data_IF_735273589604
#
_entry.id   IF_735273589604
#
_cell.length_a   1.000
_cell.length_b   1.000
_cell.length_c   1.000
_cell.angle_alpha   90.00
_cell.angle_beta   90.00
_cell.angle_gamma   90.00
#
_symmetry.space_group_name_H-M   'P 1'
#
loop_
_entity.id
_entity.type
_entity.pdbx_description
1 polymer ?
#
# COMPACT_ATOMS: atom_id res chain seq x y z
N UNK A 1 -20.81 -6.90 -7.02
CA UNK A 1 -21.90 -7.66 -6.16
C UNK A 1 -21.47 -8.34 -5.21
N UNK A 2 -22.02 -8.72 -4.20
CA UNK A 2 -21.60 -10.20 -3.48
C UNK A 2 -21.46 -10.91 -3.51
N UNK A 3 -20.40 -12.18 -3.42
CA UNK A 3 -20.66 -13.21 -3.68
C UNK A 3 -21.73 -14.16 -2.89
N UNK A 4 -22.44 -14.85 -3.45
CA UNK A 4 -23.51 -15.86 -2.63
C UNK A 4 -22.80 -16.73 -1.90
N UNK A 5 -23.58 -17.22 -0.55
CA UNK A 5 -23.30 -18.19 0.33
C UNK A 5 -22.99 -19.68 -0.55
N UNK A 6 -23.75 -19.54 -1.52
CA UNK A 6 -23.68 -20.77 -2.05
C UNK A 6 -22.52 -21.28 -3.22
N UNK A 7 -22.14 -20.18 -3.57
CA UNK A 7 -20.69 -20.03 -4.67
C UNK A 7 -19.66 -20.11 -3.57
N UNK A 8 -19.50 -18.87 -2.86
CA UNK A 8 -18.62 -19.40 -1.02
C UNK A 8 -18.13 -21.30 -0.68
N UNK A 9 -18.95 -21.71 -0.85
CA UNK A 9 -19.29 -23.25 -0.19
C UNK A 9 -19.24 -23.95 -1.08
N UNK A 10 -19.29 -23.70 -2.14
CA UNK A 10 -18.79 -24.55 -3.53
C UNK A 10 -17.72 -24.60 -3.52
N UNK A 11 -16.90 -23.12 -3.74
CA UNK A 11 -15.30 -23.03 -3.46
C UNK A 11 -14.64 -23.66 -2.51
N UNK A 12 -15.26 -23.29 -1.18
CA UNK A 12 -14.51 -23.83 0.67
C UNK A 12 -14.35 -25.53 0.11
N UNK A 13 -15.56 -25.84 -0.71
CA UNK A 13 -15.45 -27.47 -0.42
C UNK A 13 -14.68 -27.94 -1.44
N UNK A 14 -14.36 -27.37 -2.78
CA UNK A 14 -13.19 -27.63 -3.87
C UNK A 14 -11.87 -27.48 -3.42
N UNK A 15 -11.44 -26.66 -2.42
CA UNK A 15 -10.15 -26.22 -1.76
C UNK A 15 -10.03 -27.25 -0.77
N UNK A 16 -10.65 -27.53 0.03
CA UNK A 16 -10.90 -28.49 0.90
C UNK A 16 -10.91 -30.16 0.49
N UNK A 17 -11.40 -30.55 -0.72
CA UNK A 17 -11.38 -31.77 -1.59
C UNK A 17 -9.35 -31.65 -1.80
N UNK A 18 -8.82 -30.40 -2.54
CA UNK A 18 -8.16 -30.42 -2.72
C UNK A 18 -7.01 -30.79 -2.20
N UNK A 19 -7.16 -29.61 -0.73
CA UNK A 19 -6.64 -29.88 -0.06
C UNK A 19 -6.31 -31.23 0.74
N UNK A 20 -7.32 -31.85 1.04
CA UNK A 20 -7.62 -33.39 1.73
C UNK A 20 -6.56 -34.29 0.72
N UNK A 21 -6.58 -34.20 -0.69
CA UNK A 21 -6.08 -35.39 -1.29
C UNK A 21 -4.45 -34.59 -1.60
N UNK A 22 -3.73 -33.32 -1.41
CA UNK A 22 -2.42 -33.05 -1.41
C UNK A 22 -1.52 -32.70 0.02
N UNK A 23 -2.17 -32.72 1.12
CA UNK A 23 -1.75 -33.08 2.25
C UNK A 23 -1.09 -34.34 2.61
N UNK A 24 0.29 -34.05 3.22
CA UNK A 24 0.58 -35.34 3.50
C UNK A 24 0.92 -35.45 5.10
N UNK A 25 0.41 -34.29 5.98
CA UNK A 25 0.42 -34.65 7.33
C UNK A 25 1.67 -33.64 7.34
N UNK A 26 1.87 -33.50 8.74
CA UNK A 26 2.88 -32.34 9.42
C UNK A 26 4.29 -33.19 10.51
N UNK A 27 5.18 -32.78 10.10
CA UNK A 27 6.48 -32.93 10.74
C UNK A 27 7.43 -31.81 11.28
N UNK A 28 8.04 -32.38 12.08
CA UNK A 28 9.45 -31.20 12.69
C UNK A 28 10.88 -31.14 11.59
N UNK A 29 10.44 -30.16 11.20
CA UNK A 29 11.92 -29.97 10.63
C UNK A 29 12.54 -29.31 10.96
N UNK A 30 14.03 -29.16 10.97
CA UNK A 30 15.08 -28.30 11.70
C UNK A 30 15.43 -27.23 10.43
N UNK A 31 15.15 -25.93 11.03
CA UNK A 31 15.40 -24.53 10.46
C UNK A 31 16.60 -24.17 9.48
N UNK A 32 17.81 -25.49 9.26
CA UNK A 32 18.73 -25.37 8.36
C UNK A 32 18.30 -25.96 6.93
N UNK A 33 17.55 -27.00 7.05
CA UNK A 33 16.35 -27.51 6.09
C UNK A 33 15.22 -26.58 5.26
N UNK A 34 14.95 -25.62 6.19
CA UNK A 34 13.66 -24.83 5.44
C UNK A 34 14.46 -23.56 4.77
N UNK A 35 14.26 -23.80 3.47
CA UNK A 35 14.44 -22.49 2.48
C UNK A 35 13.62 -21.19 1.93
N UNK A 36 13.82 -20.72 1.78
CA UNK A 36 12.68 -19.14 1.50
C UNK A 36 12.82 -18.86 0.36
N UNK A 37 11.92 -18.83 -1.26
CA UNK A 37 12.48 -18.64 -2.39
C UNK A 37 11.61 -17.21 -2.66
N UNK A 38 11.62 -15.99 -1.92
CA UNK A 38 11.11 -15.20 -1.94
C UNK A 38 12.20 -14.09 -2.03
N UNK A 39 12.44 -12.43 -3.30
CA UNK A 39 13.44 -11.92 -3.33
C UNK A 39 12.40 -10.92 -2.10
N UNK A 40 11.86 -11.42 -1.32
CA UNK A 40 11.20 -10.32 0.15
C UNK A 40 12.11 -10.76 1.44
N UNK A 41 13.04 -9.75 2.26
CA UNK A 41 13.72 -9.88 2.95
C UNK A 41 12.83 -9.66 4.35
N UNK A 42 12.52 -10.33 5.32
CA UNK A 42 12.72 -10.30 6.27
C UNK A 42 12.31 -9.02 7.63
N UNK A 43 11.15 -8.37 7.53
CA UNK A 43 10.84 -6.95 7.73
C UNK A 43 11.13 -7.32 9.91
N UNK A 44 12.57 -6.41 10.40
CA UNK A 44 13.25 -6.62 11.11
C UNK A 44 12.59 -6.15 12.33
N UNK A 45 11.25 -5.51 12.09
CA UNK A 45 10.54 -4.82 13.51
C UNK A 45 9.78 -5.93 13.25
N UNK A 46 8.77 -6.74 12.33
CA UNK A 46 8.26 -7.40 12.95
C UNK A 46 9.18 -9.01 13.02
N UNK A 47 10.39 -9.14 12.59
CA UNK A 47 11.28 -10.29 13.84
C UNK A 47 11.15 -9.74 15.04
N UNK A 48 11.52 -8.78 15.14
CA UNK A 48 11.71 -8.32 16.57
C UNK A 48 10.78 -8.31 17.28
N UNK A 49 9.19 -7.89 17.01
CA UNK A 49 7.91 -8.37 17.71
C UNK A 49 7.74 -9.55 17.99
N UNK A 50 7.82 -10.57 17.09
CA UNK A 50 7.91 -12.29 17.10
C UNK A 50 8.37 -12.55 18.43
N UNK A 51 9.62 -11.93 18.41
CA UNK A 51 10.95 -12.43 18.96
C UNK A 51 10.28 -12.00 20.73
N UNK A 52 9.66 -10.83 21.03
CA UNK A 52 8.96 -10.11 22.06
C UNK A 52 8.01 -11.11 22.23
N UNK A 53 6.78 -11.43 21.52
CA UNK A 53 5.96 -13.00 21.76
C UNK A 53 6.66 -13.65 21.99
N UNK A 54 7.72 -14.38 21.62
CA UNK A 54 8.18 -15.60 22.09
C UNK A 54 8.57 -15.48 23.47
N UNK A 55 9.38 -13.94 23.68
CA UNK A 55 10.01 -14.02 25.31
C UNK A 55 8.63 -13.85 26.58
N UNK A 56 7.81 -13.60 25.80
CA UNK A 56 6.51 -13.22 26.69
C UNK A 56 5.17 -14.46 26.60
N UNK A 57 4.91 -15.00 25.74
CA UNK A 57 3.88 -16.18 25.49
C UNK A 57 4.95 -17.46 25.54
N UNK A 58 6.28 -17.27 25.08
CA UNK A 58 7.03 -19.02 24.77
C UNK A 58 6.94 -19.03 23.42
N UNK A 59 7.73 -19.66 22.64
CA UNK A 59 7.76 -20.54 21.21
C UNK A 59 6.57 -21.61 21.84
N UNK A 60 5.70 -21.62 20.77
CA UNK A 60 4.44 -22.10 20.75
C UNK A 60 4.33 -22.88 19.39
N UNK A 61 5.01 -24.09 18.98
CA UNK A 61 5.56 -24.50 17.63
C UNK A 61 4.23 -25.43 17.18
N UNK A 62 3.25 -26.02 18.39
CA UNK A 62 2.15 -27.11 18.94
C UNK A 62 0.82 -26.25 18.08
N UNK A 63 0.64 -24.68 18.04
CA UNK A 63 -0.52 -24.39 18.07
C UNK A 63 -0.81 -24.46 16.49
N UNK A 64 -1.78 -25.22 16.11
CA UNK A 64 -1.89 -25.35 14.56
C UNK A 64 -1.50 -23.96 13.45
N UNK A 65 -2.08 -22.97 14.08
CA UNK A 65 -2.03 -21.86 13.74
C UNK A 65 -0.60 -21.47 13.54
N UNK A 66 0.38 -21.98 14.16
CA UNK A 66 1.83 -21.09 13.79
C UNK A 66 2.48 -22.11 12.60
N UNK A 67 1.65 -23.63 12.85
CA UNK A 67 2.72 -24.36 11.49
C UNK A 67 2.83 -23.76 10.51
N UNK A 68 4.12 -24.22 9.39
CA UNK A 68 4.36 -23.37 8.43
C UNK A 68 4.18 -24.51 6.94
N UNK A 69 3.43 -23.86 6.12
CA UNK A 69 2.69 -24.42 4.84
C UNK A 69 4.20 -25.16 4.06
N UNK A 70 4.69 -25.65 3.19
CA UNK A 70 5.62 -26.26 2.61
C UNK A 70 4.81 -27.34 1.54
N UNK A 71 5.85 -27.12 0.35
CA UNK A 71 5.72 -27.82 -0.55
C UNK A 71 6.83 -28.99 -0.65
N UNK A 72 6.55 -30.44 -1.30
CA UNK A 72 7.00 -31.15 -1.38
C UNK A 72 6.97 -31.95 -2.72
N UNK A 73 8.27 -33.00 -2.87
CA UNK A 73 7.82 -33.58 -3.69
C UNK A 73 7.58 -35.19 -3.13
N UNK A 74 6.65 -36.11 -3.60
CA UNK A 74 6.46 -37.52 -2.94
C UNK A 74 7.84 -38.19 -2.69
N UNK A 75 9.04 -37.95 -3.72
CA UNK A 75 9.74 -39.13 -3.86
C UNK A 75 10.68 -38.40 -2.67
N UNK A 76 10.89 -37.14 -2.46
CA UNK A 76 11.54 -36.57 -1.45
C UNK A 76 10.72 -37.39 0.05
N UNK A 77 9.69 -36.72 0.32
CA UNK A 77 8.98 -37.20 1.43
C UNK A 77 9.06 -39.20 1.56
N UNK A 78 9.01 -39.30 0.73
CA UNK A 78 9.21 -41.12 0.85
C UNK A 78 10.29 -40.98 1.38
N UNK A 79 11.75 -40.72 0.59
CA UNK A 79 13.04 -41.21 1.33
C UNK A 79 13.17 -40.39 2.55
N UNK A 80 12.79 -39.23 2.93
CA UNK A 80 12.66 -38.85 4.22
C UNK A 80 11.72 -39.74 5.20
N UNK A 81 11.04 -40.50 4.97
CA UNK A 81 10.36 -41.17 5.63
C UNK A 81 11.01 -42.23 6.20
N UNK A 82 11.50 -43.05 5.18
CA UNK A 82 12.68 -44.41 5.18
C UNK A 82 13.95 -44.21 6.01
N UNK A 83 14.67 -42.74 5.95
CA UNK A 83 15.61 -42.27 6.81
C UNK A 83 14.98 -42.62 7.94
N UNK A 84 14.10 -41.52 8.44
CA UNK A 84 13.45 -41.99 9.61
C UNK A 84 12.94 -42.67 10.49
N UNK A 85 12.41 -43.67 9.81
CA UNK A 85 12.66 -45.18 10.10
C UNK A 85 13.59 -45.94 10.15
N UNK A 86 14.87 -45.82 9.64
CA UNK A 86 15.85 -46.74 9.73
C UNK A 86 16.67 -45.71 10.95
N UNK A 87 16.50 -44.65 11.22
CA UNK A 87 17.00 -44.00 12.40
C UNK A 87 16.33 -44.16 14.01
N UNK A 88 15.43 -45.19 13.59
CA UNK A 88 14.14 -45.66 14.71
C UNK A 88 13.22 -44.00 15.27
N UNK A 89 13.22 -43.05 14.14
CA UNK A 89 12.89 -41.78 15.01
C UNK A 89 11.41 -42.08 14.49
N UNK A 90 10.49 -42.83 13.51
CA UNK A 90 9.56 -42.81 13.01
C UNK A 90 8.83 -44.21 12.88
N UNK A 91 8.04 -44.93 12.99
CA UNK A 91 7.44 -46.23 13.01
C UNK A 91 6.11 -46.74 11.71
N UNK A 92 5.67 -45.33 11.57
CA UNK A 92 4.88 -45.50 10.83
C UNK A 92 5.02 -44.77 9.04
N UNK A 93 4.02 -45.40 7.96
CA UNK A 93 4.37 -44.67 7.01
C UNK A 93 3.81 -42.87 6.72
N UNK A 94 2.50 -42.81 8.03
CA UNK A 94 2.16 -42.21 7.59
C UNK A 94 1.86 -40.76 8.80
N UNK A 95 1.79 -39.80 8.14
CA UNK A 95 2.47 -38.01 9.17
C UNK A 95 1.32 -37.98 9.98
N UNK A 96 0.88 -37.65 10.95
CA UNK A 96 0.09 -37.01 11.85
C UNK A 96 -0.54 -35.73 10.82
N UNK A 97 -2.12 -35.66 10.79
CA UNK A 97 -2.64 -34.65 10.17
C UNK A 97 -2.79 -33.02 11.33
N UNK A 98 -2.71 -31.79 10.93
CA UNK A 98 -2.70 -31.03 11.61
C UNK A 98 -4.21 -30.99 12.44
N UNK A 99 -5.21 -31.64 11.85
CA UNK A 99 -6.46 -31.20 12.44
C UNK A 99 -6.47 -32.36 13.34
N UNK A 100 -6.00 -33.72 13.58
CA UNK A 100 -6.38 -34.78 14.34
C UNK A 100 -5.41 -34.49 16.07
N UNK A 101 -6.16 -34.91 16.70
CA UNK A 101 -6.27 -34.86 18.00
C UNK A 101 -5.04 -35.30 18.47
N UNK A 102 -4.03 -34.81 18.82
CA UNK A 102 -2.68 -35.54 19.02
C UNK A 102 -3.11 -36.15 21.06
N UNK A 103 -3.21 -36.74 21.15
CA UNK A 103 -3.48 -37.44 22.51
C UNK A 103 -2.25 -38.33 22.83
N UNK A 104 -1.23 -37.79 23.12
CA UNK A 104 0.15 -38.15 23.95
C UNK A 104 0.49 -39.46 23.14
N UNK A 105 1.44 -40.11 22.58
CA UNK A 105 2.61 -40.92 23.10
C UNK A 105 3.79 -40.63 21.71
N UNK A 106 2.84 -40.05 20.33
CA UNK A 106 4.26 -39.89 19.49
C UNK A 106 3.55 -38.75 18.61
N UNK A 107 4.57 -37.61 18.80
CA UNK A 107 4.07 -36.15 18.33
C UNK A 107 4.18 -36.10 16.80
N UNK A 108 4.90 -34.82 16.59
CA UNK A 108 5.35 -34.91 14.77
C UNK A 108 6.44 -35.61 14.85
N UNK A 109 6.54 -36.25 13.49
CA UNK A 109 8.10 -37.03 13.65
C UNK A 109 9.14 -35.73 13.02
N UNK A 110 10.59 -35.98 13.72
CA UNK A 110 11.80 -35.49 12.96
C UNK A 110 11.97 -35.58 11.89
N UNK A 111 12.16 -35.18 10.70
CA UNK A 111 12.23 -35.56 9.08
C UNK A 111 13.14 -34.42 8.54
N UNK A 112 14.41 -35.31 8.03
CA UNK A 112 15.18 -34.41 7.28
C UNK A 112 15.03 -34.31 5.91
N UNK A 113 15.83 -33.19 5.26
CA UNK A 113 15.88 -32.68 4.16
C UNK A 113 16.78 -32.15 3.45
N UNK A 114 17.72 -32.70 3.61
CA UNK A 114 18.96 -32.26 2.92
C UNK A 114 19.18 -31.25 1.98
N UNK A 115 18.19 -31.79 1.13
CA UNK A 115 18.10 -30.95 -0.28
C UNK A 115 17.09 -29.39 0.10
N UNK A 116 16.62 -29.36 0.93
CA UNK A 116 16.22 -28.67 1.52
C UNK A 116 14.75 -28.25 0.70
N UNK A 117 13.99 -27.66 1.87
CA UNK A 117 12.06 -27.50 1.58
C UNK A 117 12.04 -26.10 1.66
N UNK A 118 11.47 -25.78 0.51
CA UNK A 118 10.55 -24.39 0.36
C UNK A 118 9.50 -24.10 0.88
N UNK A 119 9.49 -23.24 2.08
CA UNK A 119 7.82 -22.76 2.47
C UNK A 119 7.61 -21.92 1.85
N UNK A 120 6.13 -21.90 2.28
CA UNK A 120 5.02 -20.67 1.18
C UNK A 120 4.83 -19.88 2.21
N UNK A 121 5.00 -19.83 3.34
CA UNK A 121 4.51 -18.40 4.53
C UNK A 121 5.45 -18.55 5.35
N UNK A 122 5.77 -17.69 6.36
CA UNK A 122 6.17 -17.60 7.77
C UNK A 122 7.56 -17.54 8.25
N UNK A 123 8.45 -16.46 7.08
CA UNK A 123 9.31 -16.39 6.66
C UNK A 123 9.94 -15.60 8.26
N UNK A 124 8.92 -14.39 8.58
CA UNK A 124 9.80 -13.51 9.97
C UNK A 124 9.78 -14.03 11.20
N UNK A 125 8.76 -15.76 10.93
CA UNK A 125 8.30 -17.03 12.24
C UNK A 125 9.94 -17.64 12.06
N UNK A 126 9.96 -17.86 11.33
CA UNK A 126 11.47 -19.28 11.51
C UNK A 126 12.80 -17.95 11.62
N UNK A 127 12.89 -16.98 10.77
CA UNK A 127 13.64 -15.85 11.21
C UNK A 127 13.93 -15.46 12.82
N UNK A 128 12.54 -15.00 13.40
CA UNK A 128 12.75 -14.62 14.72
C UNK A 128 13.51 -16.36 15.68
N UNK A 129 12.61 -17.24 15.35
CA UNK A 129 13.04 -18.61 16.12
C UNK A 129 14.71 -18.58 15.84
N UNK A 130 15.28 -18.56 14.62
CA UNK A 130 16.76 -18.38 14.24
C UNK A 130 17.61 -17.80 15.00
N UNK A 131 17.14 -16.47 15.42
CA UNK A 131 17.65 -15.20 16.42
C UNK A 131 17.33 -15.85 17.58
N UNK A 132 16.29 -16.57 17.95
CA UNK A 132 15.51 -16.30 19.43
C UNK A 132 15.92 -17.88 20.18
N UNK A 133 15.70 -18.83 19.18
CA UNK A 133 15.52 -20.28 19.76
C UNK A 133 17.01 -20.41 20.04
N UNK A 134 17.53 -21.53 21.14
CA UNK A 134 18.25 -22.23 21.28
C UNK A 134 18.86 -23.68 20.26
N UNK A 135 20.21 -23.95 20.42
CA UNK A 135 20.39 -24.94 19.00
C UNK A 135 19.65 -25.96 19.33
N UNK A 136 19.26 -26.69 19.80
CA UNK A 136 18.81 -27.83 20.45
C UNK A 136 16.88 -27.66 19.92
N UNK A 137 16.35 -26.17 19.89
CA UNK A 137 15.14 -26.15 19.59
C UNK A 137 14.46 -25.38 18.19
N UNK A 138 16.25 -25.70 17.23
CA UNK A 138 15.93 -24.66 15.97
C UNK A 138 15.22 -25.54 15.01
N UNK A 139 13.59 -25.54 15.04
CA UNK A 139 13.10 -26.30 13.93
C UNK A 139 11.86 -25.99 14.57
N UNK A 140 11.04 -26.40 13.22
CA UNK A 140 9.14 -25.91 13.21
C UNK A 140 8.73 -26.98 13.03
N UNK A 141 7.21 -26.87 13.28
CA UNK A 141 6.19 -28.22 12.93
C UNK A 141 5.52 -27.29 11.05
N UNK A 142 6.11 -28.05 9.99
CA UNK A 142 5.42 -27.87 8.93
C UNK A 142 4.22 -28.78 8.77
N UNK A 143 3.39 -28.19 7.53
CA UNK A 143 2.74 -28.85 6.99
C UNK A 143 2.57 -29.19 5.57
N UNK A 144 2.94 -30.33 5.36
CA UNK A 144 3.70 -30.55 3.90
C UNK A 144 2.63 -31.10 2.73
N UNK A 145 2.93 -30.35 1.48
CA UNK A 145 1.73 -30.50 1.07
C UNK A 145 2.43 -30.55 -0.53
N UNK A 146 1.77 -31.39 -1.34
CA UNK A 146 2.53 -32.14 -2.98
C UNK A 146 3.10 -30.59 -3.42
N UNK A 147 3.99 -30.50 -4.17
CA UNK A 147 4.30 -29.72 -4.98
C UNK A 147 3.61 -29.38 -6.41
N UNK A 148 2.53 -30.26 -6.45
CA UNK A 148 1.87 -29.80 -7.52
C UNK A 148 0.03 -29.40 -7.22
N UNK A 149 0.41 -28.54 -6.00
CA UNK A 149 -0.81 -28.19 -5.43
C UNK A 149 -0.94 -27.00 -6.82
N UNK A 150 -2.52 -26.10 -6.58
CA UNK A 150 -2.99 -25.57 -8.04
C UNK A 150 -2.51 -23.94 -7.01
N UNK A 151 -1.87 -23.04 -8.34
CA UNK A 151 -2.01 -21.81 -7.81
C UNK A 151 -3.09 -21.32 -7.13
N UNK A 152 -4.42 -21.48 -6.86
CA UNK A 152 -5.16 -21.28 -5.92
C UNK A 152 -5.08 -21.61 -4.53
N UNK A 153 -4.72 -22.92 -4.57
CA UNK A 153 -4.93 -23.79 -3.17
C UNK A 153 -3.08 -23.17 -2.41
N UNK A 154 -2.04 -23.09 -3.35
CA UNK A 154 -1.11 -21.90 -3.23
C UNK A 154 -1.52 -21.02 -2.71
N UNK A 155 -2.22 -19.73 -3.07
CA UNK A 155 -2.30 -18.44 -3.11
C UNK A 155 -3.14 -18.34 -1.28
N UNK A 156 -4.18 -19.80 -1.47
CA UNK A 156 -4.98 -19.66 0.10
C UNK A 156 -3.85 -20.13 0.82
N UNK A 157 -3.13 -20.75 0.92
CA UNK A 157 -2.53 -21.49 2.02
C UNK A 157 -1.56 -19.83 2.36
N UNK A 158 -1.49 -19.32 1.66
CA UNK A 158 -0.18 -17.91 1.72
C UNK A 158 -1.11 -17.06 2.26
N UNK A 159 -2.13 -17.14 2.03
CA UNK A 159 -2.90 -15.67 2.81
C UNK A 159 -3.97 -16.40 3.99
N UNK A 160 -4.21 -17.33 3.63
CA UNK A 160 -5.13 -17.95 5.04
C UNK A 160 -4.49 -17.67 6.21
N UNK A 161 -2.77 -18.10 6.47
CA UNK A 161 -1.60 -17.84 7.31
C UNK A 161 -1.14 -16.61 7.29
N UNK A 162 -1.14 -15.45 6.70
CA UNK A 162 -1.21 -14.13 6.90
C UNK A 162 -2.50 -13.56 8.11
N UNK A 163 -3.79 -14.48 8.20
CA UNK A 163 -4.70 -13.97 9.24
C UNK A 163 -3.98 -13.39 10.67
N UNK A 164 -2.92 -14.01 11.04
CA UNK A 164 -2.17 -13.50 12.37
C UNK A 164 -1.75 -12.00 11.92
N UNK A 165 -1.40 -11.24 11.08
CA UNK A 165 -0.88 -10.02 10.25
C UNK A 165 -2.26 -8.78 10.03
N UNK A 166 -2.14 -7.68 10.53
CA UNK A 166 -2.51 -6.62 10.24
C UNK A 166 -2.26 -6.18 8.97
N UNK A 167 -2.81 -6.45 7.79
CA UNK A 167 -2.11 -6.34 6.77
C UNK A 167 -2.11 -4.35 6.29
N UNK A 168 -1.37 -3.71 6.07
CA UNK A 168 -1.45 -2.25 5.23
C UNK A 168 -2.03 -1.97 4.38
N UNK A 169 -2.87 -1.05 4.53
CA UNK A 169 -3.59 -0.36 3.40
C UNK A 169 -3.25 -0.31 1.78
N UNK A 170 -2.23 -0.25 1.42
CA UNK A 170 -1.36 -0.38 0.04
C UNK A 170 -1.54 -2.01 0.21
N UNK A 171 -1.17 -2.92 0.65
CA UNK A 171 -0.94 -4.39 0.25
C UNK A 171 -2.74 -4.73 0.44
N UNK A 172 -3.42 -4.02 1.38
CA UNK A 172 -5.03 -4.60 1.43
C UNK A 172 -5.65 -4.26 -0.37
N UNK A 173 -5.26 -2.75 -0.59
CA UNK A 173 -5.17 -2.21 -2.27
C UNK A 173 -4.85 -3.00 -3.27
N UNK A 174 -3.40 -3.07 -2.80
CA UNK A 174 -2.97 -3.78 -4.69
C UNK A 174 -3.64 -5.21 -4.27
N UNK A 175 -3.52 -5.95 -3.45
CA UNK A 175 -4.45 -7.38 -3.67
C UNK A 175 -6.15 -7.30 -4.16
N UNK A 176 -7.02 -6.11 -3.64
CA UNK A 176 -8.55 -6.08 -4.33
C UNK A 176 -7.80 -5.48 -5.68
N UNK A 177 -6.96 -5.19 -5.92
CA UNK A 177 -6.77 -4.33 -7.48
C UNK A 177 -6.21 -5.40 -8.48
N UNK A 178 -5.44 -6.16 -7.89
CA UNK A 178 -4.89 -7.37 -8.23
C UNK A 178 -5.84 -8.42 -9.09
N UNK A 179 -6.68 -8.78 -7.74
CA UNK A 179 -7.99 -9.77 -8.25
C UNK A 179 -8.75 -8.99 -9.17
N UNK A 180 -9.26 -7.74 -9.39
CA UNK A 180 -9.83 -7.51 -10.33
C UNK A 180 -9.36 -8.05 -11.80
N UNK A 181 -8.30 -7.33 -12.02
CA UNK A 181 -7.45 -7.55 -13.37
C UNK A 181 -6.93 -8.93 -13.95
N UNK A 182 -7.00 -9.92 -12.93
CA UNK A 182 -6.53 -11.07 -13.19
C UNK A 182 -6.98 -11.83 -14.31
N UNK A 183 -8.70 -11.93 -13.93
CA UNK A 183 -9.69 -12.37 -14.96
C UNK A 183 -9.32 -12.00 -16.97
N UNK A 184 -9.59 -10.97 -16.54
CA UNK A 184 -9.15 -10.30 -18.10
C UNK A 184 -7.19 -10.55 -18.11
N UNK A 185 -6.61 -11.18 -17.80
CA UNK A 185 -5.23 -11.23 -17.92
C UNK A 185 -5.31 -12.87 -19.39
N UNK A 186 -4.24 -12.51 -20.24
CA UNK A 186 -4.24 -13.56 -21.22
C UNK A 186 -3.98 -14.98 -20.86
N UNK A 187 -3.41 -14.85 -20.07
CA UNK A 187 -2.64 -16.86 -19.62
C UNK A 187 -3.17 -16.60 -17.95
N UNK A 188 -4.58 -16.30 -17.77
CA UNK A 188 -4.90 -16.21 -16.18
C UNK A 188 -5.30 -18.10 -15.87
N UNK A 189 -4.42 -18.49 -15.15
CA UNK A 189 -5.25 -19.99 -14.84
C UNK A 189 -6.33 -19.88 -13.51
N UNK A 190 -6.26 -19.00 -12.74
CA UNK A 190 -7.45 -18.84 -12.25
C UNK A 190 -8.63 -18.10 -12.48
N UNK A 191 -9.60 -19.15 -11.95
CA UNK A 191 -11.03 -19.17 -12.22
C UNK A 191 -11.51 -17.51 -11.92
N UNK A 192 -12.54 -16.80 -12.78
CA UNK A 192 -13.24 -15.58 -12.45
C UNK A 192 -13.99 -16.05 -10.86
N UNK A 193 -14.32 -16.94 -10.62
CA UNK A 193 -15.35 -17.16 -9.36
C UNK A 193 -13.88 -17.10 -8.30
N UNK A 194 -12.75 -17.88 -8.74
CA UNK A 194 -11.76 -17.65 -7.28
C UNK A 194 -11.10 -16.47 -7.52
N UNK A 195 -10.96 -15.56 -7.92
CA UNK A 195 -10.35 -14.27 -8.44
C UNK A 195 -11.76 -13.63 -7.13
N UNK A 196 -12.93 -13.55 -7.43
CA UNK A 196 -13.70 -13.08 -7.19
C UNK A 196 -13.94 -13.39 -5.58
N UNK A 197 -13.33 -14.63 -5.14
CA UNK A 197 -13.78 -14.87 -3.55
C UNK A 197 -12.50 -14.50 -2.89
N UNK A 198 -11.27 -14.33 -3.58
CA UNK A 198 -10.32 -13.99 -3.03
C UNK A 198 -10.09 -12.60 -2.71
N UNK A 199 -10.57 -11.68 -3.74
CA UNK A 199 -10.95 -10.20 -3.92
C UNK A 199 -11.69 -10.17 -2.47
N UNK A 200 -12.99 -10.71 -2.37
CA UNK A 200 -13.78 -10.83 -1.25
C UNK A 200 -13.70 -10.87 -0.10
N UNK A 201 -12.21 -11.97 -0.40
CA UNK A 201 -11.68 -11.56 1.47
C UNK A 201 -10.82 -10.63 1.80
N UNK A 202 -10.19 -9.97 0.78
CA UNK A 202 -9.76 -8.42 1.00
C UNK A 202 -10.17 -7.70 1.40
N UNK A 203 -11.42 -7.24 0.66
CA UNK A 203 -12.68 -6.27 1.04
C UNK A 203 -13.25 -6.82 2.77
N UNK A 204 -13.41 -8.10 3.09
CA UNK A 204 -14.01 -8.13 4.30
C UNK A 204 -12.99 -8.31 5.41
N UNK A 205 -11.73 -7.79 5.18
CA UNK A 205 -10.59 -7.02 6.20
C UNK A 205 -10.71 -5.46 6.42
N UNK A 206 -11.63 -4.89 5.96
CA UNK A 206 -11.97 -3.32 5.36
C UNK A 206 -13.34 -3.45 6.84
N UNK A 207 -12.25 -2.47 7.98
CA UNK A 207 -14.28 -2.51 9.05
C UNK A 207 -14.51 -0.76 8.31
N UNK A 208 -16.32 -0.84 9.05
CA UNK A 208 -16.60 0.38 8.76
C UNK A 208 -16.95 1.02 7.34
N UNK A 209 -16.85 2.64 7.40
CA UNK A 209 -16.49 2.91 5.99
C UNK A 209 -15.42 3.23 5.12
N UNK A 210 -14.30 2.32 5.44
CA UNK A 210 -13.36 2.04 4.76
C UNK A 210 -14.05 1.36 3.45
N UNK A 211 -14.81 0.29 3.10
CA UNK A 211 -15.24 0.17 2.54
C UNK A 211 -15.87 1.16 0.99
N UNK A 212 -16.47 1.80 1.81
CA UNK A 212 -17.23 3.13 0.92
C UNK A 212 -16.68 3.72 0.63
N UNK A 213 -15.15 4.60 1.54
CA UNK A 213 -14.30 5.04 0.83
C UNK A 213 -13.45 4.49 -0.37
N UNK A 214 -13.28 3.22 -0.53
CA UNK A 214 -12.45 2.53 -0.82
C UNK A 214 -13.45 2.61 -2.90
N UNK A 215 -14.45 2.12 -2.39
CA UNK A 215 -15.85 1.82 -3.73
C UNK A 215 -15.59 3.01 -4.11
N UNK A 216 -15.99 3.83 -3.49
CA UNK A 216 -16.15 5.39 -3.68
C UNK A 216 -14.96 6.18 -4.69
N UNK A 217 -13.56 5.68 -3.91
CA UNK A 217 -12.90 6.00 -5.30
C UNK A 217 -12.76 5.57 -6.48
N UNK A 218 -13.09 3.98 -5.84
CA UNK A 218 -11.97 3.63 -7.36
C UNK A 218 -13.57 3.69 -8.82
N UNK A 219 -14.70 4.23 -8.36
CA UNK A 219 -15.85 4.17 -9.28
C UNK A 219 -15.30 5.72 -9.84
N UNK A 220 -13.99 6.76 -9.29
CA UNK A 220 -13.55 7.71 -10.16
C UNK A 220 -12.61 6.90 -11.16
N UNK A 221 -12.54 6.45 -12.17
CA UNK A 221 -11.61 5.96 -13.04
C UNK A 221 -10.28 6.29 -13.48
N UNK A 222 -9.95 7.72 -13.85
CA UNK A 222 -8.91 8.62 -13.49
C UNK A 222 -8.35 8.28 -12.21
N UNK A 223 -8.45 8.55 -11.27
CA UNK A 223 -8.12 8.04 -9.72
C UNK A 223 -7.65 6.71 -9.61
N UNK A 224 -8.69 6.39 -10.00
CA UNK A 224 -8.35 4.35 -9.80
C UNK A 224 -6.99 4.09 -10.45
N UNK A 225 -6.91 4.84 -11.89
CA UNK A 225 -5.84 4.43 -12.80
C UNK A 225 -4.87 5.08 -11.60
N UNK A 226 -4.62 6.57 -11.72
CA UNK A 226 -3.50 6.93 -11.03
C UNK A 226 -3.14 6.48 -9.80
N UNK A 227 -3.75 5.64 -8.76
CA UNK A 227 -3.58 5.02 -7.63
C UNK A 227 -2.95 3.45 -8.20
N UNK A 228 -3.42 3.10 -8.85
CA UNK A 228 -2.89 1.78 -9.70
C UNK A 228 -1.35 1.66 -10.37
N UNK A 229 -1.56 3.02 -10.93
CA UNK A 229 0.48 3.09 -11.44
C UNK A 229 1.24 2.71 -10.22
N UNK A 230 0.86 3.83 -9.07
CA UNK A 230 1.65 3.83 -7.90
C UNK A 230 1.55 2.74 -7.39
N UNK A 231 0.86 1.74 -7.43
CA UNK A 231 0.61 0.39 -6.98
C UNK A 231 1.29 -0.72 -7.08
N UNK A 232 1.85 -0.47 -8.65
CA UNK A 232 3.15 -1.30 -9.20
C UNK A 232 4.06 -0.96 -8.47
N UNK A 233 4.61 -0.19 -7.93
CA UNK A 233 5.82 0.17 -7.02
C UNK A 233 5.26 -0.29 -5.34
N UNK A 234 5.89 -1.74 -4.99
CA UNK A 234 4.99 -2.25 -3.93
C UNK A 234 5.28 -1.60 -2.67
N UNK A 235 6.47 -0.97 -2.49
CA UNK A 235 7.30 -0.16 -1.17
C UNK A 235 6.80 1.18 -1.73
N UNK A 236 6.47 1.54 -2.17
CA UNK A 236 5.33 3.01 -2.35
C UNK A 236 4.34 3.43 -1.98
N UNK A 237 3.41 1.57 -2.20
CA UNK A 237 2.02 1.82 -1.89
C UNK A 237 2.04 1.23 -0.78
N UNK A 238 3.08 0.30 -0.50
CA UNK A 238 2.72 -0.22 0.80
C UNK A 238 2.94 0.58 2.28
N UNK A 239 3.97 1.56 2.01
CA UNK A 239 4.24 2.35 2.88
C UNK A 239 3.27 3.81 3.16
N UNK A 240 2.89 3.70 2.47
CA UNK A 240 1.79 5.37 2.54
C UNK A 240 0.56 5.27 2.31
N UNK A 241 -0.15 4.27 1.35
CA UNK A 241 -1.57 4.34 0.96
C UNK A 241 -2.50 4.29 2.62
N UNK A 242 -3.03 5.06 2.36
CA UNK A 242 -4.54 5.29 3.57
C UNK A 242 -5.88 5.46 2.81
N UNK A 243 -6.63 4.34 3.10
CA UNK A 243 -7.45 3.80 2.63
C UNK A 243 -8.51 4.92 3.71
N UNK A 244 -8.40 5.22 4.76
CA UNK A 244 -8.99 5.75 5.53
C UNK A 244 -9.47 7.34 5.08
N UNK A 245 -8.13 8.18 4.32
CA UNK A 245 -8.54 9.42 3.53
C UNK A 245 -9.33 9.51 3.09
N UNK A 246 -9.06 8.50 1.66
CA UNK A 246 -9.95 8.45 0.50
C UNK A 246 -11.43 9.31 0.37
N UNK A 247 -11.63 9.08 1.25
CA UNK A 247 -13.15 10.37 1.37
C UNK A 247 -13.02 11.39 1.06
N UNK A 248 -11.82 12.35 1.78
CA UNK A 248 -11.39 13.28 1.30
C UNK A 248 -11.11 13.86 -0.09
N UNK A 249 -9.87 12.67 -0.66
CA UNK A 249 -9.63 13.00 -1.94
C UNK A 249 -10.45 13.03 -2.92
N UNK A 250 -11.96 12.17 -2.71
CA UNK A 250 -13.04 12.27 -3.49
C UNK A 250 -14.03 13.49 -2.83
N UNK A 251 -13.71 13.75 -1.63
CA UNK A 251 -15.10 14.64 -1.19
C UNK A 251 -14.15 16.35 -2.18
N UNK A 252 -13.16 16.84 -1.73
CA UNK A 252 -12.58 17.41 -2.20
C UNK A 252 -13.00 18.17 -3.85
N UNK A 253 -13.03 17.29 -5.15
CA UNK A 253 -13.66 17.19 -6.49
C UNK A 253 -12.92 18.19 -6.85
N UNK A 254 -11.11 17.60 -6.21
CA UNK A 254 -10.20 18.25 -7.38
C UNK A 254 -9.49 17.21 -8.19
N UNK A 255 -9.75 15.94 -8.98
CA UNK A 255 -9.59 15.06 -9.12
C UNK A 255 -8.26 15.26 -10.16
N UNK A 256 -8.18 16.40 -11.12
CA UNK A 256 -7.32 16.61 -12.11
C UNK A 256 -6.58 17.28 -10.95
N UNK A 257 -6.29 17.67 -10.38
CA UNK A 257 -4.53 18.18 -9.68
C UNK A 257 -4.44 17.26 -8.55
N UNK A 258 -5.05 15.76 -7.96
CA UNK A 258 -4.83 14.97 -7.42
C UNK A 258 -4.32 13.88 -8.14
N UNK A 259 -4.67 13.67 -9.46
CA UNK A 259 -4.01 12.85 -10.64
C UNK A 259 -2.70 13.53 -11.42
N UNK A 260 -2.71 14.77 -11.04
CA UNK A 260 -1.60 15.48 -11.34
C UNK A 260 -0.29 15.52 -10.17
N UNK A 261 -0.62 15.23 -9.05
CA UNK A 261 0.36 15.21 -8.04
C UNK A 261 0.23 13.18 -8.00
N UNK A 262 -0.49 12.62 -8.40
CA UNK A 262 0.50 11.25 -8.07
C UNK A 262 0.89 10.97 -9.61
N UNK A 263 0.70 11.28 -10.38
CA UNK A 263 1.55 11.38 -11.69
C UNK A 263 2.86 12.02 -11.41
N UNK A 264 3.29 12.88 -10.53
CA UNK A 264 4.66 13.32 -10.20
C UNK A 264 5.18 12.91 -9.17
N UNK A 265 4.72 11.74 -8.05
CA UNK A 265 5.05 11.07 -7.50
C UNK A 265 5.33 9.49 -8.32
N UNK A 266 4.82 9.52 -9.34
CA UNK A 266 5.61 8.44 -9.91
C UNK A 266 6.50 8.66 -10.75
N UNK A 267 6.27 9.68 -11.66
CA UNK A 267 7.21 10.05 -12.36
C UNK A 267 8.85 10.43 -11.63
N UNK A 268 8.54 11.20 -10.18
CA UNK A 268 9.72 11.28 -9.60
C UNK A 268 10.26 9.98 -9.73
N UNK A 269 10.04 8.74 -9.07
CA UNK A 269 10.60 7.83 -8.72
C UNK A 269 11.26 6.51 -9.71
N UNK A 270 10.27 7.04 -11.04
CA UNK A 270 10.81 6.61 -12.13
C UNK A 270 12.21 7.42 -12.81
N UNK A 271 12.14 8.58 -12.04
CA UNK A 271 13.78 9.15 -12.56
C UNK A 271 14.56 8.60 -11.46
N UNK A 272 14.28 8.31 -10.37
CA UNK A 272 15.47 7.89 -9.67
C UNK A 272 16.13 6.57 -10.09
N UNK A 273 15.28 5.73 -10.77
CA UNK A 273 15.10 4.52 -11.34
C UNK A 273 15.68 4.58 -12.77
N UNK A 274 15.93 5.31 -13.45
CA UNK A 274 16.29 5.62 -14.78
C UNK A 274 17.18 5.22 -15.24
N UNK A 275 17.61 3.99 -15.99
CA UNK A 275 18.58 2.97 -16.47
C UNK A 275 18.26 1.42 -15.97
N UNK A 276 17.43 1.42 -14.99
CA UNK A 276 17.59 -0.05 -14.11
C UNK A 276 16.03 -0.58 -14.50
N UNK A 277 16.14 -1.27 -14.92
CA UNK A 277 14.82 -2.84 -14.85
C UNK A 277 14.15 -3.59 -14.14
N UNK A 278 12.83 -3.98 -14.24
CA UNK A 278 12.07 -4.38 -12.94
C UNK A 278 11.99 -3.72 -11.62
N UNK A 279 12.69 -2.21 -11.56
CA UNK A 279 12.83 -1.80 -10.45
C UNK A 279 11.70 -1.77 -9.52
N UNK A 280 10.36 -1.38 -9.94
CA UNK A 280 9.00 -1.17 -9.24
C UNK A 280 8.91 -2.63 -7.82
N UNK A 281 9.40 -3.80 -8.60
CA UNK A 281 9.05 -4.64 -7.40
C UNK A 281 10.55 -5.03 -6.39
N UNK A 282 11.15 -4.30 -6.50
CA UNK A 282 12.36 -4.17 -6.13
C UNK A 282 12.50 -3.17 -5.07
N UNK A 283 11.98 -1.72 -5.17
CA UNK A 283 11.98 -1.10 -3.99
C UNK A 283 10.59 -1.59 -3.13
N UNK A 284 11.58 -2.03 -1.50
CA UNK A 284 10.36 -2.20 -0.02
C UNK A 284 9.87 -0.88 0.45
N UNK A 285 9.35 -1.36 1.83
CA UNK A 285 9.11 -0.02 2.42
C UNK A 285 9.87 0.99 2.95
N UNK A 286 11.19 0.32 3.28
CA UNK A 286 11.59 0.70 4.39
C UNK A 286 12.94 1.87 3.42
N UNK A 287 13.22 1.34 2.33
CA UNK A 287 13.52 2.52 0.88
C UNK A 287 12.86 3.83 1.33
N UNK A 288 11.07 3.71 1.04
CA UNK A 288 10.54 4.63 0.55
C UNK A 288 10.74 5.51 2.39
N UNK A 289 10.43 4.86 3.28
CA UNK A 289 10.33 5.89 4.42
C UNK A 289 11.49 6.15 4.94
N UNK A 290 12.87 6.17 4.17
CA UNK A 290 14.13 6.72 4.40
C UNK A 290 14.42 7.96 3.58
N UNK A 291 13.41 7.62 2.69
CA UNK A 291 13.68 9.01 1.09
C UNK A 291 12.46 9.65 1.21
N UNK A 292 11.18 9.28 1.96
CA UNK A 292 10.10 9.86 1.46
C UNK A 292 10.85 11.72 2.85
N UNK A 293 10.43 12.72 2.60
CA UNK A 293 10.69 13.79 2.84
C UNK A 293 12.09 14.72 3.41
N UNK A 294 12.83 14.06 2.28
CA UNK A 294 14.38 14.36 2.35
C UNK A 294 14.45 15.38 0.77
N UNK A 295 15.21 16.02 0.98
CA UNK A 295 15.28 17.31 -0.01
C UNK A 295 17.33 17.39 -0.49
N UNK A 296 17.65 15.93 -0.55
CA UNK A 296 19.16 15.62 -1.51
C UNK A 296 19.62 16.71 -1.98
N UNK A 297 19.35 17.28 -2.96
CA UNK A 297 19.75 18.26 -4.19
C UNK A 297 19.75 19.78 -3.60
N UNK A 298 18.79 19.89 -2.45
CA UNK A 298 18.72 21.08 -1.71
C UNK A 298 19.60 21.00 -0.43
N UNK A 299 19.62 20.02 0.45
CA UNK A 299 19.99 20.27 1.94
C UNK A 299 20.83 19.33 1.61
N UNK A 300 22.16 19.88 2.76
CA UNK A 300 23.83 18.74 2.12
C UNK A 300 23.30 17.79 3.11
N UNK A 301 22.81 18.11 4.74
CA UNK A 301 22.91 17.38 5.70
C UNK A 301 21.50 16.06 5.10
N UNK A 302 20.63 16.60 4.40
CA UNK A 302 19.67 15.26 3.64
C UNK A 302 20.47 14.38 2.51
N UNK A 303 21.22 15.12 2.17
CA UNK A 303 22.19 14.06 0.70
C UNK A 303 23.51 13.64 1.70
N UNK A 304 23.92 13.98 2.75
CA UNK A 304 24.95 12.98 3.38
C UNK A 304 24.22 12.28 4.15
N UNK A 305 23.10 11.93 4.42
CA UNK A 305 22.86 11.14 5.46
C UNK A 305 22.17 10.52 4.42
N UNK A 306 21.31 10.41 3.01
CA UNK A 306 20.71 9.33 2.05
C UNK A 306 22.00 8.81 1.60
N UNK A 307 23.13 9.90 0.87
CA UNK A 307 24.32 9.01 0.05
C UNK A 307 24.88 7.70 0.99
N UNK A 308 25.55 8.10 2.28
CA UNK A 308 25.70 6.95 3.08
C UNK A 308 24.83 5.58 3.09
N UNK A 309 23.44 5.60 3.40
CA UNK A 309 22.69 4.72 3.18
C UNK A 309 22.67 4.08 1.99
N UNK A 310 22.62 4.57 0.95
CA UNK A 310 22.31 4.27 -0.54
C UNK A 310 23.51 3.61 -0.79
N UNK A 311 24.82 4.56 -0.67
CA UNK A 311 25.94 3.44 -1.13
C UNK A 311 26.80 2.48 -0.34
N UNK A 312 26.06 2.51 1.08
CA UNK A 312 26.27 2.04 1.97
C UNK A 312 25.50 0.68 1.67
N UNK A 313 24.64 0.54 1.14
CA UNK A 313 23.10 -0.69 1.21
C UNK A 313 22.72 -1.05 2.22
N UNK A 314 22.33 0.26 3.00
CA UNK A 314 21.20 0.33 4.01
C UNK A 314 19.89 0.44 4.14
N UNK A 315 19.92 1.14 2.34
CA UNK A 315 18.34 0.67 1.63
C UNK A 315 18.59 0.67 0.32
N UNK A 316 17.75 0.22 -0.41
CA UNK A 316 18.18 -0.25 -1.78
C UNK A 316 18.69 -1.70 -1.57
N UNK A 317 18.48 -2.57 -0.94
CA UNK A 317 19.16 -3.43 -0.45
C UNK A 317 19.41 -4.85 -2.06
N UNK A 318 18.24 -4.99 -2.55
CA UNK A 318 17.62 -5.11 -3.55
C UNK A 318 18.54 -5.26 -4.72
N UNK A 319 19.14 -3.84 -4.45
CA UNK A 319 20.01 -3.88 -5.98
C UNK A 319 21.78 -3.70 -5.62
N UNK A 320 22.16 -3.88 -6.74
CA UNK A 320 23.70 -4.32 -6.88
C UNK A 320 24.41 -3.23 -5.86
N UNK A 321 25.44 -2.68 -5.87
CA UNK A 321 26.17 -1.43 -5.63
C UNK A 321 26.91 -0.56 -6.54
N UNK A 322 26.73 -1.27 -8.16
CA UNK A 322 26.64 0.15 -9.06
C UNK A 322 25.62 0.43 -9.51
N UNK A 323 24.33 -0.55 -9.52
CA UNK A 323 22.75 0.51 -9.35
C UNK A 323 22.95 1.49 -8.15
N UNK A 324 22.91 1.17 -7.72
CA UNK A 324 22.97 2.12 -5.87
C UNK A 324 23.35 3.38 -6.35
N UNK A 325 24.90 3.52 -7.08
CA UNK A 325 25.32 4.25 -7.68
C UNK A 325 24.74 5.20 -8.63
N UNK A 326 23.66 4.37 -9.29
CA UNK A 326 23.51 5.11 -10.52
C UNK A 326 21.96 5.81 -9.69
N UNK A 327 21.08 5.13 -8.75
CA UNK A 327 20.25 5.83 -8.00
C UNK A 327 20.64 6.86 -7.30
N UNK A 328 21.85 7.14 -6.62
CA UNK A 328 22.14 8.37 -5.68
C UNK A 328 22.51 9.22 -6.62
N UNK A 329 23.27 8.95 -7.57
CA UNK A 329 22.98 10.02 -8.94
C UNK A 329 21.96 11.09 -9.19
N UNK A 330 21.21 10.39 -10.04
CA UNK A 330 19.55 10.65 -9.93
C UNK A 330 19.06 11.37 -9.33
N UNK A 331 18.89 11.07 -7.72
CA UNK A 331 18.13 11.78 -6.38
C UNK A 331 19.04 12.64 -5.80
N UNK A 332 20.30 12.75 -6.71
CA UNK A 332 21.01 14.04 -5.93
C UNK A 332 20.80 15.08 -6.83
N UNK A 333 20.65 14.99 -7.83
CA UNK A 333 20.19 16.28 -9.00
C UNK A 333 18.71 16.68 -8.82
N UNK A 334 17.64 15.80 -7.89
CA UNK A 334 16.86 16.17 -7.44
C UNK A 334 16.25 17.27 -7.06
N UNK A 335 15.62 18.54 -7.21
CA UNK A 335 15.84 19.75 -6.36
C UNK A 335 14.36 19.99 -6.07
N UNK A 336 14.13 18.84 -4.84
CA UNK A 336 12.36 18.93 -4.42
C UNK A 336 12.89 17.87 -3.18
N UNK A 337 11.75 18.22 -2.37
CA UNK A 337 10.97 17.40 -1.38
C UNK A 337 10.87 15.60 -2.15
N UNK A 338 11.58 14.65 -1.78
CA UNK A 338 10.92 13.17 -2.43
C UNK A 338 9.67 13.17 -1.80
N UNK A 339 8.94 12.99 -3.01
CA UNK A 339 7.39 12.45 -2.49
C UNK A 339 6.72 11.02 -2.53
N UNK A 340 5.70 11.12 -1.58
CA UNK A 340 5.55 9.65 -1.09
C UNK A 340 3.64 9.82 -1.08
N UNK A 341 3.15 8.50 -1.50
CA UNK A 341 1.98 8.34 -0.60
C UNK A 341 1.69 8.86 0.64
N UNK A 342 2.72 8.61 1.70
CA UNK A 342 2.61 9.05 3.41
C UNK A 342 2.24 10.57 3.03
N UNK A 343 3.32 11.52 2.53
CA UNK A 343 3.29 13.19 2.15
C UNK A 343 2.26 13.26 1.40
N UNK A 344 1.55 12.46 0.41
CA UNK A 344 0.00 12.73 -0.14
C UNK A 344 -0.77 12.92 0.50
N UNK A 345 -1.30 11.96 1.41
CA UNK A 345 -2.36 11.92 2.06
C UNK A 345 -2.33 12.63 3.66
N UNK A 346 -1.13 13.40 4.00
CA UNK A 346 -0.91 14.16 4.47
C UNK A 346 -1.57 15.97 4.26
N UNK A 347 -0.70 16.17 2.98
CA UNK A 347 -1.11 17.04 2.21
C UNK A 347 -2.48 17.14 1.86
N UNK A 348 -3.26 16.09 1.11
CA UNK A 348 -4.73 16.26 1.26
C UNK A 348 -5.22 16.68 2.89
N UNK A 349 -4.64 16.71 3.74
CA UNK A 349 -5.63 16.93 4.98
C UNK A 349 -5.31 18.16 4.86
N UNK A 350 -4.47 19.06 4.72
CA UNK A 350 -4.19 20.72 4.21
C UNK A 350 -4.91 21.32 3.65
N UNK A 351 -4.77 20.48 2.28
CA UNK A 351 -5.40 20.76 0.98
C UNK A 351 -7.04 21.01 0.94
N UNK A 352 -7.77 19.94 1.52
CA UNK A 352 -9.12 20.03 1.74
C UNK A 352 -9.56 21.22 2.69
N UNK A 353 -8.65 21.66 3.32
CA UNK A 353 -9.00 23.17 4.24
C UNK A 353 -8.92 24.27 2.67
N UNK A 354 -7.76 23.93 2.23
CA UNK A 354 -7.74 24.99 1.01
C UNK A 354 -8.91 25.59 0.38
N UNK A 355 -9.24 23.69 -0.28
CA UNK A 355 -10.19 23.74 -1.37
C UNK A 355 -11.82 24.10 -0.60
N UNK A 356 -12.30 23.99 0.42
CA UNK A 356 -12.93 24.61 1.11
C UNK A 356 -13.02 25.91 1.05
N UNK A 357 -11.77 26.66 1.17
CA UNK A 357 -11.54 28.29 0.51
C UNK A 357 -12.19 28.29 -0.33
N UNK A 358 -11.57 27.99 -1.66
CA UNK A 358 -11.75 28.17 -3.02
C UNK A 358 -13.29 27.78 -3.42
N UNK A 359 -13.82 26.61 -3.04
CA UNK A 359 -15.11 26.43 -3.35
C UNK A 359 -16.46 27.32 -2.67
N UNK A 360 -16.06 28.37 -2.35
CA UNK A 360 -16.41 29.63 -1.74
C UNK A 360 -17.14 30.43 -2.97
N UNK A 361 -16.22 30.54 -4.06
CA UNK A 361 -16.18 31.23 -5.17
C UNK A 361 -16.95 30.88 -6.34
N UNK A 362 -17.26 29.83 -6.48
CA UNK A 362 -18.33 29.00 -7.08
C UNK A 362 -19.06 27.76 -6.99
N UNK A 363 -20.14 27.77 -7.54
CA UNK A 363 -20.89 26.62 -7.41
C UNK A 363 -20.29 25.65 -8.42
N UNK A 364 -20.11 24.35 -7.50
CA UNK A 364 -19.72 23.02 -8.05
C UNK A 364 -20.83 22.04 -8.02
N UNK A 365 -21.13 21.65 -9.25
CA UNK A 365 -21.82 21.10 -9.74
C UNK A 365 -22.00 19.40 -9.26
N UNK A 366 -22.38 18.13 -9.27
CA UNK A 366 -22.61 17.08 -8.30
C UNK A 366 -20.99 16.37 -9.89
N UNK A 367 -21.47 16.55 -10.54
CA UNK A 367 -21.05 15.48 -11.98
C UNK A 367 -19.15 16.80 -12.23
N UNK A 368 -19.20 17.75 -11.58
CA UNK A 368 -17.91 18.65 -12.08
C UNK A 368 -17.32 19.01 -11.13
N UNK A 369 -15.70 19.06 -11.53
CA UNK A 369 -14.61 19.48 -10.62
C UNK A 369 -14.68 21.04 -10.15
N UNK A 370 -13.85 21.21 -9.34
CA UNK A 370 -13.69 22.41 -9.28
C UNK A 370 -12.96 23.73 -10.10
N UNK A 371 -11.61 22.41 -10.58
CA UNK A 371 -11.69 23.09 -11.76
C UNK A 371 -12.52 23.52 -12.85
N UNK A 372 -13.29 22.56 -13.24
CA UNK A 372 -14.12 22.72 -14.57
C UNK A 372 -15.25 24.31 -13.82
N UNK A 373 -15.30 24.38 -12.77
CA UNK A 373 -16.36 25.55 -12.06
C UNK A 373 -15.81 26.66 -12.40
N UNK A 374 -14.42 26.83 -11.51
CA UNK A 374 -13.40 28.00 -11.91
C UNK A 374 -13.15 28.54 -13.95
N UNK A 375 -12.94 27.41 -14.70
CA UNK A 375 -12.96 27.44 -15.67
C UNK A 375 -14.51 28.23 -16.50
N UNK A 376 -15.17 27.59 -16.00
CA UNK A 376 -16.43 28.17 -16.49
C UNK A 376 -16.58 29.76 -15.97
N UNK A 377 -16.39 29.83 -14.75
CA UNK A 377 -16.33 31.50 -14.35
C UNK A 377 -15.09 32.42 -14.75
N UNK A 378 -14.30 32.05 -15.99
CA UNK A 378 -13.17 32.76 -16.00
C UNK A 378 -13.27 33.37 -17.24
N UNK A 379 -13.67 34.89 -17.08
CA UNK A 379 -14.40 35.96 -18.26
C UNK A 379 -13.08 36.73 -19.01
N UNK A 380 -11.84 36.61 -18.77
CA UNK A 380 -11.00 37.30 -19.40
C UNK A 380 -10.64 36.26 -20.54
N UNK A 381 -10.04 37.61 -21.61
CA UNK A 381 -10.32 37.00 -22.67
C UNK A 381 -8.62 37.23 -23.28
N UNK A 382 -8.10 38.20 -22.58
CA UNK A 382 -6.60 38.56 -22.74
C UNK A 382 -5.63 37.50 -22.26
N UNK A 383 -4.57 37.70 -23.11
CA UNK A 383 -3.32 36.55 -22.51
C UNK A 383 -2.30 37.21 -21.93
N UNK A 384 -2.78 38.10 -20.41
CA UNK A 384 -1.84 38.41 -19.46
C UNK A 384 -2.58 37.83 -18.04
N UNK A 385 -1.78 37.57 -16.94
CA UNK A 385 -2.04 37.35 -15.89
C UNK A 385 -1.34 37.94 -14.97
N UNK A 386 -2.19 38.17 -14.00
CA UNK A 386 -1.45 39.29 -12.43
C UNK A 386 -1.27 37.90 -11.61
N UNK A 387 0.31 38.09 -11.27
CA UNK A 387 0.62 36.84 -10.36
C UNK A 387 1.28 37.78 -9.02
N UNK A 388 0.86 37.45 -7.97
CA UNK A 388 1.15 37.98 -6.77
C UNK A 388 2.69 37.50 -6.74
N UNK A 389 3.97 37.96 -6.34
CA UNK A 389 5.01 38.10 -6.08
C UNK A 389 5.83 38.10 -4.79
N UNK A 390 5.22 39.19 -4.15
CA UNK A 390 5.33 39.14 -2.70
C UNK A 390 4.16 39.64 -1.64
N UNK A 391 3.75 39.32 -0.73
CA UNK A 391 2.60 40.16 0.22
C UNK A 391 1.96 41.67 -0.45
N UNK A 392 2.98 42.44 -0.77
CA UNK A 392 2.47 43.52 -1.17
C UNK A 392 2.94 43.96 -3.75
N UNK A 393 3.30 42.89 -3.96
CA UNK A 393 4.02 43.00 -5.28
C UNK A 393 2.97 42.20 -6.11
N UNK A 394 2.96 42.72 -7.49
CA UNK A 394 2.35 41.66 -8.38
C UNK A 394 3.19 41.94 -9.77
N UNK A 395 3.34 40.68 -10.48
CA UNK A 395 3.61 41.12 -11.71
C UNK A 395 3.05 40.39 -12.89
N UNK A 396 3.33 40.96 -14.51
CA UNK A 396 1.87 40.61 -15.36
C UNK A 396 2.91 39.57 -15.96
N UNK A 397 2.58 38.49 -15.84
CA UNK A 397 2.69 37.52 -16.98
C UNK A 397 2.07 37.22 -18.09
N UNK A 398 2.52 37.28 -19.39
CA UNK A 398 2.24 37.05 -20.72
C UNK A 398 1.69 35.45 -21.00
N UNK A 399 1.18 35.38 -21.70
CA UNK A 399 0.55 33.52 -21.84
C UNK A 399 -0.70 33.08 -22.78
N UNK A 400 -0.81 32.05 -23.30
CA UNK A 400 -1.90 31.87 -23.74
C UNK A 400 -3.38 32.22 -22.88
N UNK A 401 -4.50 31.94 -23.37
CA UNK A 401 -5.85 31.87 -22.29
C UNK A 401 -5.39 30.53 -21.19
N UNK A 402 -4.86 29.70 -21.70
CA UNK A 402 -5.10 28.09 -20.49
C UNK A 402 -4.17 28.83 -19.71
N UNK A 403 -3.22 29.41 -19.95
CA UNK A 403 -1.95 29.87 -19.25
C UNK A 403 -1.99 30.90 -17.70
N UNK A 404 -2.82 31.75 -18.52
CA UNK A 404 -3.54 32.56 -17.72
C UNK A 404 -4.18 31.89 -17.01
N UNK A 405 -5.62 31.31 -17.15
CA UNK A 405 -6.32 30.26 -16.14
C UNK A 405 -5.87 29.82 -15.25
N UNK A 406 -4.85 28.64 -15.40
CA UNK A 406 -3.77 28.41 -15.09
C UNK A 406 -3.25 28.79 -13.46
N UNK A 407 -2.89 29.97 -14.14
CA UNK A 407 -2.23 30.89 -12.91
C UNK A 407 -2.86 32.00 -12.51
N UNK A 408 -4.19 32.30 -13.02
CA UNK A 408 -5.00 32.76 -12.01
C UNK A 408 -5.89 31.52 -11.12
N UNK A 409 -6.51 30.59 -10.98
CA UNK A 409 -6.80 29.53 -10.14
C UNK A 409 -5.67 28.82 -8.83
N UNK A 410 -4.43 29.19 -9.53
CA UNK A 410 -3.33 29.06 -8.71
C UNK A 410 -3.21 29.87 -7.71
N UNK A 411 -3.04 31.36 -8.18
CA UNK A 411 -2.73 32.51 -7.29
C UNK A 411 -4.52 32.41 -6.32
N UNK A 412 -5.61 31.69 -6.78
CA UNK A 412 -6.28 31.77 -5.48
C UNK A 412 -6.13 30.53 -4.35
N UNK A 413 -5.53 29.49 -5.17
CA UNK A 413 -5.15 28.59 -4.04
C UNK A 413 -4.42 29.11 -3.72
N UNK A 414 -3.02 30.14 -3.69
CA UNK A 414 -2.09 30.38 -2.79
C UNK A 414 -2.52 31.22 -1.95
N UNK A 415 -3.63 32.20 -2.34
CA UNK A 415 -4.33 33.29 -1.52
C UNK A 415 -4.64 32.00 0.04
N UNK A 416 -5.69 31.26 -0.62
CA UNK A 416 -6.17 30.27 0.44
C UNK A 416 -5.43 30.00 1.20
N UNK A 417 -3.69 29.27 0.96
CA UNK A 417 -3.30 28.60 1.53
C UNK A 417 -2.58 29.11 2.79
N UNK A 418 -2.32 30.31 2.28
CA UNK A 418 -1.85 31.56 3.47
C UNK A 418 -3.10 32.03 4.15
N UNK A 419 -3.76 32.22 4.30
CA UNK A 419 -5.35 32.71 5.22
C UNK A 419 -6.01 31.54 5.44
N UNK A 420 -6.53 30.42 5.67
CA UNK A 420 -6.67 28.85 5.46
C UNK A 420 -7.48 29.14 7.06
N UNK A 421 -6.82 29.67 7.91
CA UNK A 421 -6.86 29.24 9.01
C UNK A 421 -8.13 30.58 9.43
N UNK A 422 -8.10 31.65 8.63
CA UNK A 422 -9.49 32.56 8.50
C UNK A 422 -10.54 31.97 8.15
N UNK A 423 -10.69 31.44 6.80
CA UNK A 423 -11.33 30.58 6.20
C UNK A 423 -12.10 29.38 6.55
N UNK A 424 -12.25 29.00 7.82
CA UNK A 424 -12.79 27.60 7.80
C UNK A 424 -14.30 27.03 7.68
N UNK A 425 -14.23 26.32 7.27
CA UNK A 425 -15.65 25.24 6.36
C UNK A 425 -16.57 25.58 7.62
N UNK A 426 -18.31 26.22 6.35
CA UNK A 426 -19.08 26.32 6.88
C UNK A 426 -19.57 25.57 8.04
N UNK A 427 -20.70 25.74 8.72
CA UNK A 427 -21.02 24.49 9.58
C UNK A 427 -22.29 23.56 8.77
N UNK A 428 -22.02 22.52 8.74
CA UNK A 428 -23.12 21.49 7.93
C UNK A 428 -24.32 21.67 9.64
N UNK A 429 -25.41 22.25 8.76
CA UNK A 429 -26.66 21.58 9.65
C UNK A 429 -26.90 20.62 10.05
N UNK A 430 -25.66 20.25 11.25
CA UNK A 430 -26.51 18.73 11.51
C UNK A 430 -26.11 19.21 13.37
N UNK A 431 -27.92 18.83 13.92
CA UNK A 431 -28.02 18.71 15.21
C UNK A 431 -27.19 19.84 16.26
N UNK A 432 -28.21 20.43 16.92
CA UNK A 432 -27.84 21.99 17.80
C UNK A 432 -27.46 21.66 18.89
N UNK A 433 -26.52 20.82 19.17
CA UNK A 433 -25.77 20.57 20.67
C UNK A 433 -24.28 20.39 20.04
N UNK A 434 -23.42 21.50 20.98
CA UNK A 434 -21.98 21.11 21.32
C UNK A 434 -21.48 22.55 20.04
N UNK A 435 -20.86 22.42 20.97
CA UNK A 435 -19.77 24.09 20.95
C UNK A 435 -19.91 25.30 20.03
N UNK A 436 -19.80 26.89 19.85
CA UNK A 436 -19.38 27.64 18.79
C UNK A 436 -18.06 27.31 17.75
N UNK A 437 -18.40 26.88 16.85
CA UNK A 437 -17.61 26.58 15.78
C UNK A 437 -17.33 28.11 15.19
N UNK A 438 -16.11 28.12 14.50
CA UNK A 438 -15.21 29.46 14.16
C UNK A 438 -16.04 29.36 12.55
N UNK A 439 -16.20 30.67 12.50
CA UNK A 439 -16.99 31.23 11.13
C UNK A 439 -16.03 31.54 10.71
N UNK A 440 -15.74 31.98 9.22
CA UNK A 440 -15.20 32.55 7.83
C UNK A 440 -14.60 34.29 8.75
N UNK A 441 -14.26 35.10 8.86
CA UNK A 441 -13.84 36.04 8.64
C UNK A 441 -14.18 36.98 7.45
N UNK A 442 -15.18 38.18 7.63
CA UNK A 442 -16.02 38.65 6.14
C UNK A 442 -14.95 38.81 5.77
N UNK A 443 -13.76 40.29 6.39
CA UNK A 443 -12.69 40.82 5.53
C UNK A 443 -11.76 39.89 4.71
N UNK A 444 -11.49 38.87 5.01
CA UNK A 444 -10.45 37.80 3.96
C UNK A 444 -11.43 37.29 3.17
N UNK A 445 -12.71 37.02 3.26
CA UNK A 445 -13.41 36.41 2.33
C UNK A 445 -13.88 37.72 1.24
N UNK A 446 -14.06 38.76 1.11
CA UNK A 446 -13.63 40.28 0.59
C UNK A 446 -12.82 40.25 0.06
N UNK A 447 -11.17 39.91 0.64
CA UNK A 447 -10.14 39.64 0.02
C UNK A 447 -10.30 39.04 -1.10
N UNK A 448 -10.79 37.99 -0.76
CA UNK A 448 -10.62 36.46 -1.41
C UNK A 448 -11.52 36.89 -2.93
N UNK A 449 -12.47 37.24 -2.36
CA UNK A 449 -13.66 37.56 -3.65
C UNK A 449 -13.09 39.00 -4.65
N UNK A 450 -12.26 39.95 -4.01
CA UNK A 450 -11.60 41.14 -4.79
C UNK A 450 -10.27 40.01 -5.34
N UNK A 451 -10.18 39.33 -5.04
CA UNK A 451 -8.57 38.77 -5.76
C UNK A 451 -9.36 37.77 -7.03
N UNK A 452 -10.10 37.29 -6.72
CA UNK A 452 -10.81 36.52 -7.62
C UNK A 452 -11.33 37.40 -9.78
N UNK A 453 -11.85 38.58 -8.74
CA UNK A 453 -12.49 39.15 -9.88
C UNK A 453 -11.12 40.04 -10.50
N UNK A 454 -9.98 40.43 -9.98
CA UNK A 454 -9.13 40.79 -10.45
C UNK A 454 -8.42 39.89 -11.55
N UNK A 455 -8.26 38.64 -10.90
CA UNK A 455 -7.86 37.28 -11.55
C UNK A 455 -8.69 36.70 -12.68
N UNK A 456 -9.87 37.29 -13.01
CA UNK A 456 -10.70 37.56 -14.11
C UNK A 456 -11.76 36.50 -13.78
N UNK A 457 -12.03 36.46 -12.74
CA UNK A 457 -13.31 34.88 -12.45
C UNK A 457 -14.53 35.73 -12.08
N UNK A 458 -15.68 35.58 -12.85
CA UNK A 458 -16.96 35.77 -12.12
C UNK A 458 -17.93 35.34 -12.07
N UNK A 459 -18.71 34.93 -10.83
CA UNK A 459 -19.57 34.19 -10.19
C UNK A 459 -20.66 34.90 -9.47
N UNK A 460 -21.73 34.30 -9.67
CA UNK A 460 -23.04 34.82 -8.25
C UNK A 460 -22.39 34.70 -7.12
N UNK A 461 -21.36 33.80 -6.76
CA UNK A 461 -20.91 33.21 -5.04
C UNK A 461 -19.88 34.65 -5.20
N UNK A 462 -18.90 34.69 -6.50
CA UNK A 462 -18.38 36.11 -6.24
C UNK A 462 -18.89 37.60 -5.85
N UNK A 463 -19.34 37.36 -6.69
CA UNK A 463 -20.61 38.90 -6.15
C UNK A 463 -20.99 39.18 -5.34
N UNK A 464 -21.39 37.95 -4.28
CA UNK A 464 -22.48 37.89 -3.39
C UNK A 464 -21.29 37.93 -1.94
N UNK A 465 -20.14 37.87 -2.08
CA UNK A 465 -19.16 38.10 -0.96
C UNK A 465 -18.59 39.52 -1.03
#
# INVERSE_FOLDING_TARGET
MWQTQAQARAEDSRLASERQLTSRGSALVRFEYLRWNEKRTPDEKRVQTLKDIFKREGCLPMKIGNHIPVTIDQQLLDAALEDAQQKRRWQTNTLPNSYSIINSQGGYPELEFPGGLEYLHGCQRIQAGREYLTPSEKWWIVDLYLSNISYELRTFLVEEYTNEEKPCDGEIYRKIRRYHSLPTAVDCMVSSATCHSLEMRWWARLKGRRVDYLKGMLRISQLASAFDALARITGLCDSGMKITTLHKVRGMRCHDWIVNYLGNIEKTWAGFFGGISQWQQRVDKVDVKVLELRAPGASTVDAEYLQGRILGGVVFKNFSPQERVIIWNNIWVFKGIIPSLSTFFLDIIFLEKCIDGVKRLVAVSPDETVSSALDHSYIKEQGSQWIQTSETTFDSERGSLETCKKLGILGLVAFVMRLHQYLPKDPVKKNRKTTPRAKADRGVLQQLAALAEILGFDSLEIRAL
#
